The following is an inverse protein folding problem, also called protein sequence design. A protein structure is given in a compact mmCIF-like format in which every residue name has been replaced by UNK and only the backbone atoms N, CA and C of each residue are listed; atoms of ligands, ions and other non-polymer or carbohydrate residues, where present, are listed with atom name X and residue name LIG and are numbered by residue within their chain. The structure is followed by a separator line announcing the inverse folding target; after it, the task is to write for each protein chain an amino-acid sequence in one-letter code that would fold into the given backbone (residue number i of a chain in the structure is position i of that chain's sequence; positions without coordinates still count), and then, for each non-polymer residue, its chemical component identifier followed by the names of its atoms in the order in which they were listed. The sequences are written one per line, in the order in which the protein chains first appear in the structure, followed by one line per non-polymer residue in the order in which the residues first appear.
data_IF_505268906004
#
_entry.id   IF_505268906004
#
_cell.length_a   1.000
_cell.length_b   1.000
_cell.length_c   1.000
_cell.angle_alpha   90.00
_cell.angle_beta   90.00
_cell.angle_gamma   90.00
#
_symmetry.space_group_name_H-M   'P 1'
#
loop_
_entity.id
_entity.type
_entity.pdbx_description
1 polymer ?
#
# COMPACT_ATOMS: atom_id res chain seq x y z
N UNK A 1 -27.59 53.76 1.76
CA UNK A 1 -26.26 53.33 1.38
C UNK A 1 -25.82 51.95 1.96
N UNK A 2 -25.50 51.25 1.06
CA UNK A 2 -24.79 50.05 1.57
C UNK A 2 -23.46 49.53 1.80
N UNK A 3 -23.16 49.10 2.65
CA UNK A 3 -21.62 49.11 3.31
C UNK A 3 -20.80 48.27 2.72
N UNK A 4 -19.86 49.06 1.89
CA UNK A 4 -19.16 48.85 0.72
C UNK A 4 -17.97 47.95 1.54
N UNK A 5 -17.55 48.73 2.51
CA UNK A 5 -16.37 48.01 3.74
C UNK A 5 -15.64 46.91 4.13
N UNK A 6 -17.29 45.94 3.94
CA UNK A 6 -16.88 44.64 4.73
C UNK A 6 -16.71 43.52 4.02
N UNK A 7 -16.36 44.03 2.92
CA UNK A 7 -16.22 42.78 2.07
C UNK A 7 -14.69 43.31 1.36
N UNK A 8 -13.60 42.28 1.84
CA UNK A 8 -12.20 42.68 0.94
C UNK A 8 -12.28 42.48 -0.65
N UNK A 9 -11.77 43.36 -1.30
CA UNK A 9 -11.28 43.74 -2.53
C UNK A 9 -10.79 41.97 -3.26
N UNK A 10 -10.19 41.42 -2.66
CA UNK A 10 -8.93 40.41 -2.53
C UNK A 10 -9.41 39.81 -1.43
N UNK A 11 -9.93 38.46 -1.98
CA UNK A 11 -9.97 37.34 -0.65
C UNK A 11 -8.54 36.04 -0.90
N UNK A 12 -7.36 36.48 -0.14
CA UNK A 12 -6.27 35.35 -0.82
C UNK A 12 -6.71 34.19 0.50
N UNK A 13 -7.03 33.61 -0.29
CA UNK A 13 -7.05 32.10 0.14
C UNK A 13 -6.17 31.72 0.29
N UNK A 14 -4.99 31.66 1.53
CA UNK A 14 -3.84 31.00 1.94
C UNK A 14 -4.73 29.54 1.56
N UNK A 15 -4.81 28.68 0.96
CA UNK A 15 -4.22 27.19 0.99
C UNK A 15 -3.05 27.04 1.03
N UNK A 16 -2.56 26.71 2.36
CA UNK A 16 -1.74 26.66 3.43
C UNK A 16 -0.99 25.38 2.86
N UNK A 17 0.18 25.80 1.79
CA UNK A 17 1.12 24.83 1.16
C UNK A 17 1.58 23.43 2.14
N UNK A 18 1.81 23.90 3.45
CA UNK A 18 1.78 22.94 4.51
C UNK A 18 1.58 22.08 4.72
N UNK A 19 0.01 22.42 4.74
CA UNK A 19 -1.21 21.59 5.32
C UNK A 19 -2.06 21.01 4.11
N UNK A 20 -1.48 21.48 2.86
CA UNK A 20 -1.92 20.34 1.67
C UNK A 20 -0.69 19.28 1.33
N UNK A 21 0.58 19.93 2.00
CA UNK A 21 1.72 18.63 1.92
C UNK A 21 1.71 17.73 2.67
N UNK A 22 0.99 18.21 4.23
CA UNK A 22 1.02 16.91 5.22
C UNK A 22 -0.49 15.96 5.05
N UNK A 23 -1.13 16.59 3.96
CA UNK A 23 -2.42 15.65 3.89
C UNK A 23 -2.23 15.11 2.80
N UNK A 24 -1.17 15.91 1.37
CA UNK A 24 -0.72 14.20 0.58
C UNK A 24 0.10 13.43 1.10
N UNK A 25 0.79 13.70 1.93
CA UNK A 25 1.88 12.52 2.55
C UNK A 25 0.73 11.59 3.41
N UNK A 26 -0.03 12.12 3.98
CA UNK A 26 -1.35 11.09 5.06
C UNK A 26 -1.75 9.98 3.84
N UNK A 27 -2.21 10.77 2.95
CA UNK A 27 -3.42 10.01 1.59
C UNK A 27 -2.20 8.63 0.90
N UNK A 28 -0.94 8.92 0.82
CA UNK A 28 -0.29 8.56 0.19
C UNK A 28 0.31 7.08 1.58
N UNK A 29 0.20 7.42 2.29
CA UNK A 29 0.73 6.03 3.76
C UNK A 29 -0.45 5.21 3.56
N UNK A 30 -1.71 6.44 3.58
CA UNK A 30 -2.74 5.05 3.83
C UNK A 30 -3.34 4.50 2.14
N UNK A 31 -2.27 4.95 1.11
CA UNK A 31 -2.59 4.28 -0.07
C UNK A 31 -3.61 4.60 -0.53
N UNK A 32 -4.28 5.72 -0.81
CA UNK A 32 -5.64 6.34 -1.26
C UNK A 32 -5.34 7.28 -2.33
N UNK A 33 -3.73 7.11 -2.31
CA UNK A 33 -3.21 8.56 -3.17
C UNK A 33 -3.66 8.17 -4.89
N UNK A 34 -3.25 6.75 -5.21
CA UNK A 34 -2.81 6.15 -6.23
C UNK A 34 -4.34 6.37 -7.09
N UNK A 35 -4.20 6.81 -8.46
CA UNK A 35 -5.10 7.25 -9.36
C UNK A 35 -4.88 6.94 -10.41
N UNK A 36 -4.90 6.21 -10.75
CA UNK A 36 -4.56 5.53 -12.46
C UNK A 36 -4.60 6.41 -13.75
N UNK A 37 -5.93 7.28 -13.94
CA UNK A 37 -6.32 8.10 -14.21
C UNK A 37 -5.80 9.63 -14.31
N UNK A 38 -4.83 9.66 -13.64
CA UNK A 38 -4.29 11.16 -13.02
C UNK A 38 -3.03 11.27 -12.52
N UNK A 39 -2.81 10.32 -13.12
CA UNK A 39 -0.63 9.99 -12.87
C UNK A 39 0.46 10.98 -13.14
N UNK A 40 0.11 11.77 -14.57
CA UNK A 40 0.93 12.73 -14.97
C UNK A 40 0.58 14.35 -14.22
N UNK A 41 -0.60 14.30 -13.53
CA UNK A 41 -0.70 15.56 -13.08
C UNK A 41 -0.37 15.18 -11.58
N UNK A 42 -0.56 14.46 -10.49
CA UNK A 42 -0.26 13.88 -9.58
C UNK A 42 1.52 14.20 -9.09
N UNK A 43 2.31 13.54 -10.81
CA UNK A 43 3.94 13.49 -10.52
C UNK A 43 3.99 15.16 -10.56
N UNK A 44 3.52 15.91 -10.90
CA UNK A 44 3.35 17.45 -11.53
C UNK A 44 3.12 18.20 -10.13
N UNK A 45 2.09 17.79 -9.29
CA UNK A 45 1.66 18.11 -8.30
C UNK A 45 2.70 18.01 -7.17
N UNK A 46 3.13 16.49 -7.00
CA UNK A 46 4.15 16.44 -5.75
C UNK A 46 5.75 17.24 -6.52
N UNK A 47 6.02 17.44 -7.65
CA UNK A 47 6.97 17.83 -7.70
C UNK A 47 7.32 19.56 -7.44
N UNK A 48 5.70 20.17 -7.51
CA UNK A 48 5.50 21.89 -7.12
C UNK A 48 5.75 21.23 -5.74
N UNK A 49 5.35 20.63 -4.98
CA UNK A 49 5.57 20.55 -3.48
C UNK A 49 6.58 19.95 -3.15
N UNK A 50 7.37 19.34 -4.15
CA UNK A 50 8.49 18.96 -3.33
C UNK A 50 8.58 18.09 -2.60
N UNK A 51 7.68 17.12 -3.23
CA UNK A 51 7.54 15.77 -1.75
C UNK A 51 8.32 14.47 -2.87
N UNK A 52 9.23 14.07 -2.18
CA UNK A 52 9.57 12.76 -3.03
C UNK A 52 8.86 11.75 -2.56
N UNK A 53 8.33 11.18 -3.45
CA UNK A 53 7.05 9.96 -3.74
C UNK A 53 7.93 9.40 -5.05
N UNK A 54 8.26 8.20 -4.82
CA UNK A 54 8.85 7.10 -5.97
C UNK A 54 7.27 6.39 -6.55
N UNK A 55 6.95 6.98 -7.41
CA UNK A 55 5.27 6.02 -7.56
C UNK A 55 5.52 4.26 -7.75
N UNK A 56 6.97 4.10 -8.68
CA UNK A 56 7.61 2.59 -8.60
C UNK A 56 7.41 1.70 -7.70
N UNK A 57 7.51 2.12 -6.67
CA UNK A 57 7.67 1.23 -5.23
C UNK A 57 6.70 0.46 -5.32
N UNK A 58 5.33 0.45 -5.79
CA UNK A 58 4.71 -0.32 -5.60
C UNK A 58 4.07 -1.54 -6.28
N UNK A 59 4.51 -1.36 -7.99
CA UNK A 59 4.31 -2.36 -8.41
C UNK A 59 5.33 -3.21 -8.44
N UNK A 60 6.72 -2.88 -8.07
CA UNK A 60 7.68 -4.01 -7.97
C UNK A 60 7.17 -4.85 -6.57
N UNK A 61 6.86 -3.70 -5.62
CA UNK A 61 6.32 -4.98 -3.92
C UNK A 61 4.98 -5.36 -4.25
N UNK A 62 4.38 -5.14 -5.77
CA UNK A 62 2.96 -6.06 -5.58
C UNK A 62 3.20 -7.68 -6.28
N UNK A 63 4.41 -7.59 -7.61
CA UNK A 63 5.12 -8.17 -8.38
C UNK A 63 5.42 -9.58 -6.95
N UNK A 64 6.18 -8.80 -6.60
CA UNK A 64 7.06 -9.98 -5.24
C UNK A 64 5.84 -10.44 -4.07
N UNK A 65 5.21 -9.70 -4.10
CA UNK A 65 3.88 -10.10 -2.63
C UNK A 65 3.48 -11.62 -3.56
N UNK A 66 2.78 -11.00 -4.94
CA UNK A 66 2.48 -12.04 -5.91
C UNK A 66 2.87 -13.11 -5.79
N UNK A 67 4.17 -13.20 -5.87
CA UNK A 67 5.49 -14.28 -6.28
C UNK A 67 5.58 -14.86 -4.95
N UNK A 68 5.65 -14.31 -3.79
CA UNK A 68 5.58 -15.10 -2.32
C UNK A 68 4.00 -15.73 -2.18
N UNK A 69 2.93 -15.53 -2.19
CA UNK A 69 1.77 -16.03 -2.21
C UNK A 69 1.82 -17.53 -3.31
N UNK A 70 2.22 -16.98 -4.33
CA UNK A 70 2.61 -18.75 -4.98
C UNK A 70 3.33 -19.76 -3.98
N UNK A 71 4.44 -18.84 -3.48
CA UNK A 71 5.49 -20.12 -3.17
C UNK A 71 5.19 -20.31 -1.47
N UNK A 72 3.82 -19.63 -1.35
CA UNK A 72 3.48 -19.98 0.48
C UNK A 72 2.43 -21.09 0.01
N UNK A 73 1.80 -21.11 -1.15
CA UNK A 73 1.12 -22.57 -1.57
C UNK A 73 1.61 -23.62 -1.49
N UNK A 74 2.95 -23.70 -2.30
CA UNK A 74 3.82 -25.19 -2.48
C UNK A 74 4.08 -25.68 -1.16
N UNK A 75 4.40 -24.56 -0.38
CA UNK A 75 4.67 -25.16 0.98
C UNK A 75 3.98 -25.33 1.85
N UNK A 76 2.72 -25.01 1.68
CA UNK A 76 1.44 -25.31 2.85
C UNK A 76 1.50 -26.89 1.88
N UNK A 77 1.12 -27.04 0.43
CA UNK A 77 1.09 -28.54 0.37
C UNK A 77 2.20 -29.69 0.24
N UNK A 78 3.26 -28.83 1.11
CA UNK A 78 4.17 -30.08 1.19
C UNK A 78 4.15 -30.05 2.54
N UNK A 79 3.81 -29.59 3.55
CA UNK A 79 3.45 -29.34 5.16
C UNK A 79 2.45 -30.73 5.24
N UNK A 80 1.42 -30.63 4.34
CA UNK A 80 0.20 -31.56 4.49
C UNK A 80 0.93 -33.05 3.98
N UNK A 81 1.42 -32.75 3.32
CA UNK A 81 2.40 -34.63 2.71
C UNK A 81 3.31 -34.98 3.73
N UNK A 82 4.10 -33.86 4.61
CA UNK A 82 4.81 -33.90 5.51
C UNK A 82 4.21 -34.69 6.51
N UNK A 83 2.90 -34.38 7.24
CA UNK A 83 2.25 -34.67 8.14
C UNK A 83 1.67 -36.08 7.49
N UNK A 84 1.21 -36.26 7.11
CA UNK A 84 0.19 -37.25 5.91
C UNK A 84 1.68 -38.31 5.89
N UNK A 85 3.10 -38.31 6.19
CA UNK A 85 4.14 -39.33 6.00
C UNK A 85 4.35 -39.35 7.86
N UNK A 86 4.20 -38.32 8.53
CA UNK A 86 4.70 -38.67 10.26
C UNK A 86 2.99 -39.66 10.53
N UNK A 87 2.26 -39.70 10.33
CA UNK A 87 0.96 -40.34 10.69
C UNK A 87 1.03 -41.83 10.20
N UNK A 88 1.64 -41.97 9.10
CA UNK A 88 2.40 -43.12 8.54
C UNK A 88 3.60 -44.07 9.50
N UNK A 89 4.53 -43.37 9.85
CA UNK A 89 5.82 -43.41 10.71
C UNK A 89 5.09 -44.09 11.84
N UNK A 90 4.29 -43.23 12.65
CA UNK A 90 3.68 -43.67 14.08
C UNK A 90 3.11 -44.96 13.71
N UNK A 91 2.61 -44.99 13.10
CA UNK A 91 1.42 -45.80 12.91
C UNK A 91 1.95 -47.88 12.78
N UNK A 92 3.32 -47.20 12.36
CA UNK A 92 4.43 -48.86 11.96
C UNK A 92 5.09 -48.62 13.11
N UNK A 93 5.72 -47.85 13.95
CA UNK A 93 6.10 -47.94 14.82
C UNK A 93 5.64 -48.87 16.00
N UNK A 94 3.81 -47.89 16.25
CA UNK A 94 3.22 -48.84 17.24
C UNK A 94 2.84 -50.28 16.81
N UNK A 95 3.11 -50.99 15.62
CA UNK A 95 3.08 -52.08 15.24
C UNK A 95 4.21 -52.98 15.35
N UNK A 96 5.29 -52.63 15.32
CA UNK A 96 6.58 -52.94 15.62
C UNK A 96 7.03 -53.47 17.20
N UNK A 97 6.20 -52.18 17.81
CA UNK A 97 6.65 -52.23 19.14
C UNK A 97 5.54 -53.40 19.88
N UNK A 98 4.55 -54.09 19.38
CA UNK A 98 3.23 -54.88 19.74
C UNK A 98 4.36 -56.11 19.03
#
# INVERSE_FOLDING_TARGET
RRWQTWFPEVIHYYADVDKTRIEIERLIKEGEWDNKEFIKMQEKLLEQLQIKYNPIGNEVILEKVKSNDVKLDKLEEKLDKLEKLEEKLEKLLEIHAK
#
